data_IF_800826517887
#
_entry.id   IF_800826517887
#
_cell.length_a   1.000
_cell.length_b   1.000
_cell.length_c   1.000
_cell.angle_alpha   90.00
_cell.angle_beta   90.00
_cell.angle_gamma   90.00
#
_symmetry.space_group_name_H-M   'P 1'
#
loop_
_entity.id
_entity.type
_entity.pdbx_description
1 polymer ?
#
# COMPACT_ATOMS: atom_id res chain seq x y z
N UNK A 1 25.34 -8.40 -1.63
CA UNK A 1 25.48 -7.01 -0.23
C UNK A 1 26.73 -6.94 0.15
N UNK A 2 28.09 -7.47 -0.92
CA UNK A 2 29.18 -6.79 -0.63
C UNK A 2 29.96 -5.50 -1.08
N UNK A 3 28.79 -5.22 -2.14
CA UNK A 3 29.26 -3.89 -3.30
C UNK A 3 30.08 -2.60 -2.77
N UNK A 4 28.51 -2.17 -1.37
CA UNK A 4 28.95 -1.08 -1.10
C UNK A 4 29.48 -1.17 0.55
N UNK A 5 29.85 -1.76 1.26
CA UNK A 5 30.99 -2.11 2.02
C UNK A 5 32.57 -1.64 1.29
N UNK A 6 32.47 -2.33 0.52
CA UNK A 6 33.98 -2.34 -0.09
C UNK A 6 33.75 -0.89 -0.87
N UNK A 7 32.76 -0.10 -1.39
CA UNK A 7 33.01 1.09 -1.91
C UNK A 7 32.87 2.37 -0.75
N UNK A 8 32.46 2.50 0.38
CA UNK A 8 33.15 2.71 1.72
C UNK A 8 34.27 2.84 2.38
N UNK A 9 34.57 1.39 2.44
CA UNK A 9 36.26 1.31 2.78
C UNK A 9 36.90 1.61 1.64
N UNK A 10 37.10 1.87 0.28
CA UNK A 10 38.17 2.01 -0.63
C UNK A 10 38.13 3.14 -0.54
N UNK A 11 36.81 4.11 -0.33
CA UNK A 11 36.67 5.67 -0.20
C UNK A 11 38.10 6.30 0.88
N UNK A 12 38.58 5.31 2.02
CA UNK A 12 38.93 5.93 3.16
C UNK A 12 40.74 5.16 2.57
N UNK A 13 40.84 4.94 1.64
CA UNK A 13 42.27 4.06 1.37
C UNK A 13 42.76 4.79 0.46
N UNK A 14 42.68 5.68 0.27
CA UNK A 14 43.55 6.66 -0.81
C UNK A 14 43.86 8.29 0.59
N UNK A 15 43.10 7.98 1.62
CA UNK A 15 43.33 9.05 2.76
C UNK A 15 45.23 8.86 3.46
N UNK A 16 45.88 9.50 2.85
CA UNK A 16 47.60 9.35 3.12
C UNK A 16 47.63 10.27 4.21
N UNK A 17 47.40 9.33 5.42
CA UNK A 17 47.43 9.39 7.26
C UNK A 17 48.47 9.83 7.57
N UNK A 18 49.95 9.77 6.81
CA UNK A 18 51.19 9.90 7.14
C UNK A 18 51.53 11.08 7.17
N UNK A 19 50.48 12.09 6.34
CA UNK A 19 50.87 13.52 5.64
C UNK A 19 50.26 14.53 6.37
N UNK A 20 49.03 14.64 7.09
CA UNK A 20 48.14 15.60 7.35
C UNK A 20 48.74 15.60 9.21
N UNK A 21 49.09 17.06 9.21
CA UNK A 21 49.20 17.58 10.25
C UNK A 21 48.09 17.69 11.18
N UNK A 22 48.43 17.49 12.73
CA UNK A 22 47.00 17.50 13.69
C UNK A 22 45.93 18.58 13.35
N UNK A 23 46.88 19.43 12.95
CA UNK A 23 45.74 20.96 12.48
C UNK A 23 44.57 20.31 11.27
N UNK A 24 45.62 19.61 9.95
CA UNK A 24 44.49 19.43 9.33
C UNK A 24 43.72 18.10 9.02
N UNK A 25 43.59 17.31 10.48
CA UNK A 25 42.84 16.32 10.82
C UNK A 25 41.81 16.85 11.80
N UNK A 26 42.12 18.07 12.45
CA UNK A 26 41.25 18.49 13.20
C UNK A 26 39.99 19.49 12.23
N UNK A 27 40.64 20.03 11.34
CA UNK A 27 39.66 20.51 10.23
C UNK A 27 38.79 19.80 9.52
N UNK A 28 39.41 18.56 9.18
CA UNK A 28 38.61 17.44 8.48
C UNK A 28 37.53 17.26 9.51
N UNK A 29 37.73 17.00 10.55
CA UNK A 29 37.07 16.46 11.66
C UNK A 29 35.98 17.48 12.05
N UNK A 30 36.26 18.88 12.17
CA UNK A 30 34.98 19.78 11.93
C UNK A 30 33.90 20.04 11.15
N UNK A 31 35.34 19.79 9.39
CA UNK A 31 34.22 20.18 8.77
C UNK A 31 33.27 18.42 8.04
N UNK A 32 33.42 17.58 8.89
CA UNK A 32 32.78 16.06 8.45
C UNK A 32 31.59 16.41 9.60
N UNK A 33 31.54 16.78 10.83
CA UNK A 33 30.82 16.90 12.10
C UNK A 33 30.01 18.17 11.13
N UNK A 34 30.56 18.99 10.34
CA UNK A 34 29.38 20.01 10.36
C UNK A 34 28.32 19.40 9.18
N UNK A 35 28.43 18.83 8.02
CA UNK A 35 28.18 17.93 7.45
C UNK A 35 27.24 16.99 8.09
N UNK A 36 27.75 16.17 8.33
CA UNK A 36 26.87 15.49 9.44
C UNK A 36 25.65 15.80 9.82
N UNK A 37 25.85 16.88 10.67
CA UNK A 37 24.95 18.07 11.37
C UNK A 37 23.90 18.30 10.15
N UNK A 38 24.24 18.57 9.31
CA UNK A 38 23.59 19.44 8.17
C UNK A 38 22.66 18.28 7.40
N UNK A 39 23.30 16.82 7.04
CA UNK A 39 22.60 15.93 6.77
C UNK A 39 21.65 15.63 7.89
N UNK A 40 21.53 15.13 9.33
CA UNK A 40 20.92 15.47 9.94
C UNK A 40 19.75 16.16 10.63
N UNK A 41 20.04 17.28 10.17
CA UNK A 41 18.89 18.37 9.82
C UNK A 41 17.92 17.95 8.84
N UNK A 42 18.26 17.93 7.83
CA UNK A 42 17.78 17.59 6.34
C UNK A 42 17.33 16.50 6.74
N UNK A 43 17.74 14.92 7.20
CA UNK A 43 16.88 14.00 7.50
C UNK A 43 15.68 14.26 8.55
N UNK A 44 16.00 14.96 9.53
CA UNK A 44 14.80 15.62 10.35
C UNK A 44 13.49 15.94 9.79
N UNK A 45 13.58 17.14 8.70
CA UNK A 45 13.51 17.99 8.25
C UNK A 45 12.33 16.62 6.90
N UNK A 46 12.98 15.78 5.97
CA UNK A 46 12.48 14.80 5.38
C UNK A 46 11.20 14.25 6.28
N UNK A 47 11.32 13.04 7.11
CA UNK A 47 10.89 12.79 8.21
C UNK A 47 9.54 13.52 8.31
N UNK A 48 9.65 14.76 9.19
CA UNK A 48 8.18 16.03 8.94
C UNK A 48 7.18 15.47 7.99
N UNK A 49 8.13 15.81 7.08
CA UNK A 49 7.41 16.16 5.72
C UNK A 49 6.76 14.76 5.37
N UNK A 50 7.49 13.73 5.32
CA UNK A 50 6.66 12.41 5.34
C UNK A 50 5.90 12.20 6.28
N UNK A 51 5.70 12.85 7.08
CA UNK A 51 4.69 12.69 8.49
C UNK A 51 3.45 13.37 7.94
N UNK A 52 3.74 14.81 7.75
CA UNK A 52 2.64 15.53 7.27
C UNK A 52 1.83 15.46 5.82
N UNK A 53 2.85 14.23 4.80
CA UNK A 53 1.84 14.16 3.57
C UNK A 53 1.19 12.85 4.13
N UNK A 54 1.35 11.98 4.99
CA UNK A 54 0.85 10.82 5.71
C UNK A 54 -0.51 11.34 6.54
N UNK A 55 -0.22 12.49 6.92
CA UNK A 55 -1.64 12.89 7.70
C UNK A 55 -2.52 13.47 6.45
N UNK A 56 -1.72 14.11 5.35
CA UNK A 56 -2.80 14.90 4.31
C UNK A 56 -3.47 13.41 3.87
N UNK A 57 -2.65 12.68 3.42
CA UNK A 57 -3.38 11.32 2.69
C UNK A 57 -4.34 10.98 3.91
N UNK A 58 -4.22 10.69 5.16
CA UNK A 58 -5.19 10.15 6.22
C UNK A 58 -6.40 11.26 6.09
N UNK A 59 -6.26 12.35 5.94
CA UNK A 59 -7.43 13.49 6.00
C UNK A 59 -8.12 13.34 4.86
N UNK A 60 -7.47 13.46 3.44
CA UNK A 60 -7.94 13.22 2.49
C UNK A 60 -8.91 12.03 3.00
N UNK A 61 -10.10 11.81 2.92
CA UNK A 61 -11.07 11.14 2.98
C UNK A 61 -10.58 9.47 2.13
N UNK A 62 -10.70 8.28 2.23
CA UNK A 62 -10.26 7.28 1.47
C UNK A 62 -10.93 7.57 0.03
N UNK A 63 -10.36 8.21 -0.71
CA UNK A 63 -11.18 8.76 -2.29
C UNK A 63 -12.13 7.42 -2.23
N UNK A 64 -13.26 7.66 -2.61
CA UNK A 64 -14.32 6.63 -2.65
C UNK A 64 -13.71 5.25 -3.53
N UNK A 65 -12.93 6.52 -4.75
CA UNK A 65 -12.10 5.30 -5.77
C UNK A 65 -11.38 4.68 -5.61
N UNK A 66 -10.27 4.30 -4.17
CA UNK A 66 -9.52 3.49 -3.48
C UNK A 66 -10.06 2.72 -2.92
N UNK A 67 -11.57 3.09 -2.21
CA UNK A 67 -12.60 2.01 -1.44
C UNK A 67 -13.17 1.13 -2.80
N UNK A 68 -13.83 1.81 -3.66
CA UNK A 68 -14.06 1.10 -5.15
C UNK A 68 -13.31 0.22 -5.88
N UNK A 69 -12.27 0.63 -6.02
CA UNK A 69 -11.14 -0.19 -7.10
C UNK A 69 -10.60 -1.71 -5.89
N UNK A 70 -10.14 -0.82 -4.88
CA UNK A 70 -10.06 -2.30 -3.70
C UNK A 70 -11.20 -3.47 -3.52
N UNK A 71 -12.32 -2.94 -3.67
CA UNK A 71 -13.69 -3.95 -3.27
C UNK A 71 -13.91 -4.96 -4.69
N UNK A 72 -13.45 -3.97 -5.54
CA UNK A 72 -13.21 -4.94 -7.14
C UNK A 72 -11.93 -5.73 -7.44
N UNK A 73 -11.08 -5.52 -7.03
CA UNK A 73 -10.28 -6.14 -6.74
C UNK A 73 -10.65 -7.44 -5.35
N UNK A 74 -11.13 -7.18 -4.78
CA UNK A 74 -11.31 -7.86 -3.78
C UNK A 74 -12.39 -8.98 -4.23
N UNK A 75 -13.45 -8.36 -4.72
CA UNK A 75 -14.43 -9.34 -5.68
C UNK A 75 -14.40 -10.15 -6.49
N UNK A 76 -12.87 -9.73 -7.23
CA UNK A 76 -12.49 -10.73 -8.09
C UNK A 76 -12.24 -11.83 -7.84
N UNK A 77 -11.33 -11.68 -6.13
CA UNK A 77 -10.85 -12.62 -5.51
C UNK A 77 -11.31 -13.67 -5.30
N UNK A 78 -12.53 -13.36 -4.76
CA UNK A 78 -13.37 -14.12 -3.97
C UNK A 78 -14.28 -14.85 -5.28
N UNK A 79 -14.30 -14.21 -6.26
CA UNK A 79 -14.69 -14.87 -7.37
C UNK A 79 -13.60 -16.06 -8.04
N UNK A 80 -12.63 -15.97 -8.19
CA UNK A 80 -11.61 -16.67 -8.28
C UNK A 80 -11.25 -17.60 -6.90
N UNK A 81 -11.62 -17.82 -6.20
CA UNK A 81 -11.55 -19.02 -4.52
C UNK A 81 -12.87 -19.81 -5.22
N UNK A 82 -14.00 -18.88 -5.70
CA UNK A 82 -15.24 -20.43 -6.49
C UNK A 82 -14.97 -20.71 -7.36
N UNK A 83 -13.90 -20.34 -8.51
CA UNK A 83 -13.48 -21.26 -9.36
C UNK A 83 -12.88 -22.19 -9.06
N UNK A 84 -12.05 -22.16 -8.06
CA UNK A 84 -11.01 -23.13 -7.75
C UNK A 84 -11.80 -24.27 -6.57
N UNK A 85 -12.81 -24.07 -7.02
CA UNK A 85 -13.90 -24.86 -6.10
C UNK A 85 -14.04 -23.98 -4.50
N UNK A 86 -13.25 -23.59 -3.66
CA UNK A 86 -13.19 -22.83 -2.20
C UNK A 86 -14.75 -22.03 -2.27
N UNK A 87 -15.39 -22.19 -1.53
CA UNK A 87 -16.45 -21.56 -1.07
C UNK A 87 -15.93 -20.33 -0.58
N UNK A 88 -16.24 -18.53 -0.82
CA UNK A 88 -16.26 -17.92 -0.66
C UNK A 88 -16.67 -17.29 0.45
N UNK A 89 -16.70 -18.06 1.94
CA UNK A 89 -16.53 -17.57 3.22
C UNK A 89 -15.90 -16.91 3.64
N UNK A 90 -16.49 -15.58 4.84
CA UNK A 90 -15.26 -14.92 5.89
C UNK A 90 -14.03 -15.61 6.14
N UNK A 91 -14.28 -16.67 6.64
CA UNK A 91 -12.78 -17.27 7.32
C UNK A 91 -11.75 -17.93 6.17
N UNK A 92 -12.37 -18.47 4.93
CA UNK A 92 -11.78 -18.88 3.57
C UNK A 92 -11.09 -17.30 2.98
N UNK A 93 -11.67 -16.58 3.04
CA UNK A 93 -11.22 -15.01 2.22
C UNK A 93 -9.99 -14.47 3.25
N UNK A 94 -10.34 -15.02 4.72
CA UNK A 94 -8.91 -13.95 5.60
C UNK A 94 -7.72 -15.22 4.86
N UNK A 95 -7.91 -16.59 5.19
CA UNK A 95 -7.11 -17.40 5.50
C UNK A 95 -5.98 -17.58 3.79
N UNK A 96 -7.13 -17.90 2.49
CA UNK A 96 -6.66 -17.74 1.45
C UNK A 96 -5.91 -16.40 0.80
N UNK A 97 -7.05 -15.23 0.61
CA UNK A 97 -7.08 -14.28 0.26
C UNK A 97 -6.25 -13.12 1.25
N UNK A 98 -5.99 -13.01 2.60
CA UNK A 98 -5.61 -12.47 3.51
C UNK A 98 -6.51 -10.98 3.77
N UNK A 99 -8.03 -11.36 3.57
CA UNK A 99 -8.85 -10.46 3.54
C UNK A 99 -9.12 -10.07 5.01
N UNK A 100 -9.50 -9.01 5.62
CA UNK A 100 -9.88 -8.44 6.77
C UNK A 100 -11.72 -8.51 6.68
N UNK A 101 -11.95 -8.54 8.05
CA UNK A 101 -13.40 -8.05 7.96
C UNK A 101 -14.48 -7.44 6.98
N UNK A 102 -13.59 -6.25 7.14
CA UNK A 102 -14.07 -4.92 6.34
C UNK A 102 -14.01 -5.27 4.78
N UNK A 103 -12.68 -5.66 4.52
CA UNK A 103 -12.59 -5.85 3.29
C UNK A 103 -13.65 -6.89 2.66
N UNK A 104 -13.85 -8.21 3.37
CA UNK A 104 -14.40 -8.95 2.53
C UNK A 104 -15.85 -8.15 2.81
N UNK A 105 -16.34 -7.58 3.54
CA UNK A 105 -17.69 -6.91 3.43
C UNK A 105 -18.15 -5.94 2.17
N UNK A 106 -17.17 -5.03 2.13
CA UNK A 106 -16.67 -3.85 0.52
C UNK A 106 -17.18 -4.99 -0.66
N UNK A 107 -15.93 -5.74 -0.68
CA UNK A 107 -15.98 -6.63 -1.75
C UNK A 107 -17.69 -7.84 -2.04
N UNK A 108 -18.17 -8.28 -0.81
CA UNK A 108 -19.26 -9.20 -0.97
C UNK A 108 -20.69 -7.55 -1.68
N UNK A 109 -20.40 -6.80 -0.88
CA UNK A 109 -21.49 -6.04 -1.46
C UNK A 109 -21.19 -4.98 -2.56
N UNK A 110 -20.11 -5.07 -3.28
CA UNK A 110 -19.81 -4.67 -4.45
C UNK A 110 -20.18 -5.71 -5.06
N UNK A 111 -20.46 -7.22 -5.06
CA UNK A 111 -20.68 -7.91 -5.78
C UNK A 111 -22.19 -7.98 -5.78
N UNK A 112 -23.02 -7.95 -4.86
CA UNK A 112 -24.12 -7.95 -4.98
C UNK A 112 -24.64 -6.66 -5.80
N UNK A 113 -24.33 -5.51 -5.15
CA UNK A 113 -24.29 -4.30 -6.35
C UNK A 113 -24.12 -4.24 -8.11
N UNK A 114 -23.01 -5.43 -8.65
CA UNK A 114 -23.04 -5.84 -9.59
C UNK A 114 -23.90 -6.86 -9.96
N UNK A 115 -24.67 -7.27 -8.82
CA UNK A 115 -25.88 -8.12 -9.25
C UNK A 115 -25.38 -9.36 -10.28
N UNK A 116 -24.29 -9.74 -9.38
CA UNK A 116 -23.23 -11.13 -9.61
C UNK A 116 -23.30 -11.98 -7.94
N UNK A 117 -23.65 -11.65 -7.31
CA UNK A 117 -23.72 -12.41 -5.79
C UNK A 117 -24.83 -12.16 -5.36
N UNK A 118 -25.40 -13.40 -4.36
CA UNK A 118 -26.90 -13.37 -4.20
C UNK A 118 -26.78 -12.95 -2.88
N UNK A 119 -25.54 -13.29 -2.07
CA UNK A 119 -25.34 -13.31 -0.30
C UNK A 119 -24.66 -14.04 -0.14
N UNK A 120 -24.16 -15.53 -0.77
CA UNK A 120 -23.75 -16.45 -0.40
C UNK A 120 -22.48 -17.07 -1.63
N UNK A 121 -23.10 -16.75 -2.72
CA UNK A 121 -22.38 -17.35 -4.14
C UNK A 121 -22.59 -16.72 -5.11
N UNK A 122 -21.63 -16.56 -5.52
CA UNK A 122 -21.76 -16.11 -7.34
C UNK A 122 -22.50 -16.71 -8.14
N UNK A 123 -23.24 -16.05 -8.53
CA UNK A 123 -24.59 -16.64 -9.21
C UNK A 123 -24.29 -16.41 -11.06
N UNK A 124 -23.29 -16.02 -11.54
CA UNK A 124 -22.91 -16.29 -12.92
C UNK A 124 -21.51 -16.84 -13.13
N UNK A 125 -21.54 -17.53 -14.24
CA UNK A 125 -20.01 -18.54 -13.97
C UNK A 125 -19.21 -17.94 -15.49
N UNK A 126 -20.11 -16.70 -16.48
CA UNK A 126 -18.83 -15.77 -17.21
C UNK A 126 -18.27 -15.01 -16.75
N UNK A 127 -16.85 -15.52 -16.58
CA UNK A 127 -15.70 -13.64 -16.02
C UNK A 127 -15.65 -13.01 -16.77
N UNK A 128 -15.86 -13.07 -18.19
CA UNK A 128 -16.40 -11.77 -18.88
C UNK A 128 -17.02 -10.77 -18.17
N UNK A 129 -18.21 -11.32 -18.33
CA UNK A 129 -19.68 -10.84 -17.93
C UNK A 129 -19.48 -10.43 -16.06
N UNK A 130 -18.50 -11.00 -15.43
CA UNK A 130 -18.50 -10.25 -13.96
C UNK A 130 -17.98 -9.55 -13.96
N UNK A 131 -16.50 -9.58 -14.81
CA UNK A 131 -15.07 -8.62 -14.93
C UNK A 131 -15.53 -7.12 -15.12
N UNK A 132 -17.08 -7.50 -16.02
CA UNK A 132 -17.45 -5.91 -16.36
C UNK A 132 -18.20 -5.74 -15.86
N UNK A 133 -19.35 -6.42 -15.12
CA UNK A 133 -20.28 -5.71 -14.15
C UNK A 133 -19.38 -5.21 -12.93
N UNK A 134 -18.19 -6.01 -12.31
CA UNK A 134 -17.80 -5.42 -11.35
C UNK A 134 -17.19 -4.20 -11.31
N UNK A 135 -16.20 -3.91 -12.68
CA UNK A 135 -15.90 -2.90 -12.93
C UNK A 135 -17.15 -1.54 -13.41
N UNK A 136 -18.26 -2.08 -13.65
CA UNK A 136 -19.37 -0.95 -13.66
C UNK A 136 -19.90 -0.93 -12.46
N UNK A 137 -19.74 -1.50 -11.42
CA UNK A 137 -20.38 -1.46 -9.98
C UNK A 137 -19.52 -0.66 -9.30
N UNK A 138 -17.88 -0.72 -9.08
CA UNK A 138 -16.86 -0.16 -8.80
C UNK A 138 -16.98 1.52 -9.42
N UNK A 139 -17.16 1.95 -10.80
CA UNK A 139 -16.97 2.93 -11.43
C UNK A 139 -18.59 3.70 -10.77
N UNK A 140 -19.49 2.91 -10.45
CA UNK A 140 -20.85 4.01 -10.08
C UNK A 140 -20.52 4.24 -8.56
N UNK A 141 -19.88 3.37 -7.61
CA UNK A 141 -19.76 3.42 -6.34
C UNK A 141 -18.72 4.35 -6.04
N UNK A 142 -17.73 4.36 -7.27
CA UNK A 142 -16.41 5.72 -6.90
C UNK A 142 -17.66 7.38 -7.12
N UNK A 143 -18.45 7.13 -7.85
CA UNK A 143 -19.04 8.48 -8.11
C UNK A 143 -20.59 8.82 -6.82
N UNK A 144 -20.81 7.39 -6.63
CA UNK A 144 -22.14 7.52 -5.51
C UNK A 144 -21.73 6.96 -4.04
N UNK A 145 -21.19 8.26 -3.44
CA UNK A 145 -20.29 7.22 -1.54
C UNK A 145 -21.78 6.85 -0.92
N UNK A 146 -22.74 6.70 -1.14
CA UNK A 146 -23.58 6.65 -0.17
C UNK A 146 -23.76 5.11 -0.39
N UNK A 147 -23.71 4.82 -1.20
CA UNK A 147 -23.65 3.44 -1.42
C UNK A 147 -22.71 2.04 -0.48
N UNK A 148 -21.37 2.85 -0.22
CA UNK A 148 -21.10 2.38 0.96
C UNK A 148 -21.32 2.42 2.21
N UNK A 149 -22.58 3.19 2.26
CA UNK A 149 -23.33 2.96 3.92
C UNK A 149 -24.33 1.77 3.80
N UNK A 150 -24.84 1.59 3.00
CA UNK A 150 -26.08 0.41 2.91
C UNK A 150 -24.55 -0.81 3.04
N UNK A 151 -23.58 -0.69 2.94
CA UNK A 151 -22.57 -2.52 2.61
C UNK A 151 -22.11 -2.30 4.24
N UNK A 152 -23.69 -2.41 5.11
CA UNK A 152 -22.77 -3.19 6.27
C UNK A 152 -23.13 -4.47 6.32
N UNK A 153 -21.66 -4.98 7.15
CA UNK A 153 -21.57 -6.26 7.52
C UNK A 153 -22.63 -6.69 8.47
N UNK A 154 -23.11 -7.28 7.99
CA UNK A 154 -24.02 -8.37 8.53
C UNK A 154 -23.47 -9.52 8.84
#
# INVERSE_FOLDING_TARGET
>A
MTNLLSKVLNGYRDADLGALTIEDLQRENLALNAKLSRMAATLAQNRLEVDKLRRSVRRQKPTYSWLAERAELDAKGLYTMQCAGLQPSRRQAKETLGMGERRWGWARALAMLAGVHDGDLFTDVDARTIITRLAEAAAYAELHPETWRTFRSR
#
